data_IF_398819090466
#
_entry.id   IF_398819090466
#
_cell.length_a   1.000
_cell.length_b   1.000
_cell.length_c   1.000
_cell.angle_alpha   90.00
_cell.angle_beta   90.00
_cell.angle_gamma   90.00
#
_symmetry.space_group_name_H-M   'P 1'
#
loop_
_entity.id
_entity.type
_entity.pdbx_description
1 polymer ?
#
# COMPACT_ATOMS: atom_id res chain seq x y z
N UNK A 1 31.05 15.34 5.02
CA UNK A 1 29.22 14.94 4.98
C UNK A 1 29.53 13.54 5.68
N UNK A 2 28.13 13.25 6.78
CA UNK A 2 28.05 11.88 7.27
C UNK A 2 27.11 11.11 6.40
N UNK A 3 27.18 9.67 6.97
CA UNK A 3 26.35 9.10 5.62
C UNK A 3 24.68 9.59 5.60
N UNK A 4 24.50 10.09 6.68
CA UNK A 4 22.99 10.74 6.86
C UNK A 4 22.72 11.60 6.33
N UNK A 5 23.40 12.87 6.12
CA UNK A 5 23.67 13.85 5.61
C UNK A 5 23.10 13.88 3.91
N UNK A 6 24.17 12.58 3.37
CA UNK A 6 24.26 12.20 1.97
C UNK A 6 23.06 11.35 1.14
N UNK A 7 22.07 10.85 2.55
CA UNK A 7 20.68 10.13 2.47
C UNK A 7 20.06 10.65 2.54
N UNK A 8 19.67 11.71 3.61
CA UNK A 8 18.54 12.70 2.76
C UNK A 8 18.77 13.68 2.12
N UNK A 9 19.54 13.95 1.28
CA UNK A 9 20.21 14.65 -0.03
C UNK A 9 19.39 13.88 -0.93
N UNK A 10 20.19 12.79 -1.21
CA UNK A 10 19.45 11.57 -2.35
C UNK A 10 17.71 11.67 -2.05
N UNK A 11 17.15 11.48 -0.91
CA UNK A 11 15.89 11.35 -0.56
C UNK A 11 15.18 12.59 -0.95
N UNK A 12 15.93 14.26 -1.18
CA UNK A 12 15.49 15.21 -1.27
C UNK A 12 15.12 15.25 -2.91
N UNK A 13 16.13 14.45 -3.71
CA UNK A 13 16.46 14.35 -5.06
C UNK A 13 15.05 13.40 -5.06
N UNK A 14 15.31 12.37 -5.09
CA UNK A 14 14.28 11.26 -5.94
C UNK A 14 12.73 11.45 -4.92
N UNK A 15 12.60 11.75 -4.11
CA UNK A 15 10.74 12.80 -4.26
C UNK A 15 10.53 13.66 -4.16
N UNK A 16 11.20 14.60 -4.78
CA UNK A 16 11.11 15.87 -5.34
C UNK A 16 10.04 16.70 -5.55
N UNK A 17 9.57 15.65 -6.48
CA UNK A 17 7.86 15.29 -6.88
C UNK A 17 6.88 15.18 -6.01
N UNK A 18 7.12 14.67 -4.53
CA UNK A 18 6.15 14.53 -3.86
C UNK A 18 5.97 15.41 -2.67
N UNK A 19 7.53 16.19 -2.47
CA UNK A 19 7.46 16.87 -1.27
C UNK A 19 6.95 18.09 -2.25
N UNK A 20 6.62 18.39 -3.42
CA UNK A 20 6.21 19.52 -3.79
C UNK A 20 5.14 19.09 -4.29
N UNK A 21 4.01 18.36 -4.28
CA UNK A 21 2.67 17.60 -4.50
C UNK A 21 1.91 18.43 -3.40
N UNK A 22 1.32 19.32 -3.97
CA UNK A 22 0.22 20.21 -2.67
C UNK A 22 -1.12 18.73 -3.18
N UNK A 23 -1.74 18.48 -2.41
CA UNK A 23 -2.78 17.93 -2.15
C UNK A 23 -4.43 18.83 -1.64
N UNK A 24 -4.96 19.21 -2.96
CA UNK A 24 -6.29 20.50 -3.15
C UNK A 24 -7.08 20.03 -1.46
N UNK A 25 -7.50 20.50 -0.63
CA UNK A 25 -8.64 20.46 0.53
C UNK A 25 -9.64 20.04 -0.19
N UNK A 26 -10.14 20.31 -1.04
CA UNK A 26 -11.36 19.52 -1.41
C UNK A 26 -11.09 18.04 -1.75
N UNK A 27 -10.30 17.67 -2.10
CA UNK A 27 -9.64 15.92 -2.16
C UNK A 27 -9.86 15.82 -0.60
N UNK A 28 -9.34 16.24 0.36
CA UNK A 28 -9.23 15.09 1.70
C UNK A 28 -11.04 15.92 2.83
N UNK A 29 -11.46 16.88 2.18
CA UNK A 29 -12.29 17.39 3.08
C UNK A 29 -13.40 18.24 2.41
N UNK A 30 -14.04 17.35 1.00
CA UNK A 30 -14.56 17.71 0.01
C UNK A 30 -16.22 18.24 0.54
N UNK A 31 -16.68 18.19 1.56
CA UNK A 31 -17.95 18.31 1.97
C UNK A 31 -17.95 19.62 3.16
N UNK A 32 -16.77 20.29 3.71
CA UNK A 32 -16.34 20.90 4.26
C UNK A 32 -15.57 22.66 3.96
N UNK A 33 -15.67 22.21 2.45
CA UNK A 33 -14.39 23.50 2.22
C UNK A 33 -15.64 24.50 0.94
N UNK A 34 -15.16 25.31 1.37
CA UNK A 34 -16.07 26.33 0.16
C UNK A 34 -15.91 26.22 -0.98
N UNK A 35 -17.20 26.37 -1.39
CA UNK A 35 -16.78 25.88 -3.42
C UNK A 35 -15.93 27.00 -4.56
N UNK A 36 -16.29 28.47 -3.22
CA UNK A 36 -15.60 29.87 -4.16
C UNK A 36 -13.62 29.87 -4.02
N UNK A 37 -13.41 28.99 -2.62
CA UNK A 37 -12.32 29.61 -2.79
C UNK A 37 -11.72 27.98 -3.06
N UNK A 38 -12.24 26.78 -3.26
CA UNK A 38 -12.06 25.58 -3.64
C UNK A 38 -10.73 25.98 -4.97
N UNK A 39 -9.78 25.30 -4.97
CA UNK A 39 -8.88 25.24 -6.23
C UNK A 39 -9.45 23.92 -6.92
N UNK A 40 -10.67 24.37 -7.64
CA UNK A 40 -11.25 23.45 -8.82
C UNK A 40 -10.83 23.65 -10.19
N UNK A 41 -11.12 22.65 -11.04
CA UNK A 41 -11.01 23.12 -12.11
C UNK A 41 -11.98 24.06 -12.86
N UNK A 42 -12.29 24.62 -13.71
CA UNK A 42 -13.80 25.10 -14.00
C UNK A 42 -14.25 24.03 -14.86
N UNK A 43 -13.94 22.79 -15.61
CA UNK A 43 -14.30 22.10 -16.16
C UNK A 43 -15.15 20.92 -14.99
N UNK A 44 -14.79 20.93 -13.73
CA UNK A 44 -14.83 19.98 -12.55
C UNK A 44 -16.13 20.50 -11.57
N UNK A 45 -15.77 21.90 -11.90
CA UNK A 45 -16.85 22.56 -10.95
C UNK A 45 -18.65 22.02 -10.67
N UNK A 46 -18.98 21.73 -11.39
CA UNK A 46 -20.24 21.34 -11.88
C UNK A 46 -20.72 20.05 -11.26
N UNK A 47 -19.43 18.81 -11.51
CA UNK A 47 -20.06 17.61 -11.08
C UNK A 47 -19.50 17.88 -9.05
N UNK A 48 -18.13 19.04 -8.99
CA UNK A 48 -18.21 19.30 -7.56
C UNK A 48 -18.97 19.41 -6.90
N UNK A 49 -20.32 20.92 -7.46
CA UNK A 49 -21.08 21.24 -6.76
C UNK A 49 -22.53 19.93 -6.48
N UNK A 50 -22.24 19.15 -7.86
CA UNK A 50 -23.61 18.26 -7.51
C UNK A 50 -22.75 16.89 -6.53
N UNK A 51 -21.62 16.80 -6.40
CA UNK A 51 -21.04 16.24 -5.18
C UNK A 51 -21.90 16.84 -3.75
N UNK A 52 -21.35 18.24 -3.67
CA UNK A 52 -20.94 18.28 -2.28
C UNK A 52 -22.85 18.72 -2.05
N UNK A 53 -23.81 18.62 -2.55
CA UNK A 53 -25.24 18.90 -1.98
C UNK A 53 -26.05 17.40 -2.44
N UNK A 54 -24.87 15.91 -2.61
CA UNK A 54 -25.68 14.87 -2.76
C UNK A 54 -25.47 14.31 -1.22
N UNK A 55 -26.65 14.33 -0.14
CA UNK A 55 -27.00 13.60 0.92
C UNK A 55 -26.32 12.33 0.89
N UNK A 56 -26.38 11.53 0.18
CA UNK A 56 -26.28 10.14 0.38
C UNK A 56 -24.55 10.00 -0.14
N UNK A 57 -23.37 10.86 -0.97
CA UNK A 57 -22.34 10.76 -1.14
C UNK A 57 -21.87 11.71 0.12
N UNK A 58 -22.74 12.42 1.01
CA UNK A 58 -21.96 13.16 2.09
C UNK A 58 -22.01 12.37 3.05
N UNK A 59 -22.79 10.84 3.34
CA UNK A 59 -23.11 10.38 4.27
C UNK A 59 -22.37 8.94 4.09
N UNK A 60 -21.86 8.83 3.19
CA UNK A 60 -21.18 7.11 2.68
C UNK A 60 -20.06 8.15 3.26
N UNK A 61 -19.15 9.43 2.55
CA UNK A 61 -18.26 9.82 3.01
C UNK A 61 -17.59 9.91 4.84
N UNK A 62 -18.76 10.34 5.48
CA UNK A 62 -18.85 10.16 6.90
C UNK A 62 -18.93 8.79 7.35
N UNK A 63 -19.59 7.74 6.70
CA UNK A 63 -19.36 6.49 6.90
C UNK A 63 -18.30 5.73 6.84
N UNK A 64 -17.87 5.62 5.90
CA UNK A 64 -16.82 4.81 5.15
C UNK A 64 -15.72 5.35 5.13
N UNK A 65 -15.27 6.76 5.01
CA UNK A 65 -13.70 7.65 4.96
C UNK A 65 -13.39 8.36 3.97
N UNK A 66 -12.40 8.66 3.27
CA UNK A 66 -11.91 9.03 2.35
C UNK A 66 -11.76 7.88 1.14
N UNK A 67 -10.44 7.22 1.66
CA UNK A 67 -10.41 6.09 0.48
C UNK A 67 -11.70 5.39 -0.14
N UNK A 68 -12.79 4.80 0.78
CA UNK A 68 -13.69 3.99 0.34
C UNK A 68 -14.73 4.48 -0.29
N UNK A 69 -14.73 6.40 -0.06
CA UNK A 69 -15.90 7.34 -0.81
C UNK A 69 -15.58 7.37 -2.49
N UNK A 70 -14.11 7.57 -2.81
CA UNK A 70 -13.39 8.05 -3.98
C UNK A 70 -13.20 6.61 -4.88
N UNK A 71 -13.18 5.32 -3.88
CA UNK A 71 -12.75 4.34 -5.04
C UNK A 71 -14.76 3.48 -5.43
N UNK A 72 -15.67 3.67 -4.51
CA UNK A 72 -17.01 3.65 -4.45
C UNK A 72 -17.78 3.55 -6.19
N UNK A 73 -18.40 2.37 -6.65
CA UNK A 73 -18.27 2.08 -7.99
C UNK A 73 -19.31 3.32 -8.11
N UNK A 74 -20.19 3.73 -7.76
CA UNK A 74 -21.88 4.63 -7.96
C UNK A 74 -20.99 6.30 -7.70
N UNK A 75 -19.82 6.17 -6.98
CA UNK A 75 -19.35 7.24 -7.03
C UNK A 75 -18.35 8.07 -8.63
N UNK A 76 -17.40 6.98 -8.62
CA UNK A 76 -16.71 6.75 -9.72
C UNK A 76 -17.69 6.97 -11.38
N UNK A 77 -18.96 6.43 -11.27
CA UNK A 77 -20.14 6.49 -11.64
C UNK A 77 -20.65 8.24 -12.43
N UNK A 78 -21.12 8.35 -11.18
CA UNK A 78 -21.31 9.78 -10.63
C UNK A 78 -20.60 11.00 -11.09
N UNK A 79 -19.14 11.26 -10.64
CA UNK A 79 -18.40 12.04 -10.17
C UNK A 79 -17.10 11.36 -10.67
N UNK A 80 -17.11 10.97 -12.85
CA UNK A 80 -15.94 10.58 -13.22
C UNK A 80 -15.08 11.42 -12.76
N UNK A 81 -14.95 12.99 -13.02
CA UNK A 81 -13.80 13.82 -13.35
C UNK A 81 -12.89 14.05 -12.00
N UNK A 82 -13.90 14.03 -10.97
CA UNK A 82 -13.43 14.31 -9.29
C UNK A 82 -12.65 12.76 -9.30
N UNK A 83 -13.31 11.87 -9.68
CA UNK A 83 -12.42 10.64 -9.37
C UNK A 83 -11.20 10.27 -10.11
N UNK A 84 -11.12 10.75 -10.92
CA UNK A 84 -9.82 10.50 -12.17
C UNK A 84 -8.90 11.31 -11.03
N UNK A 85 -8.63 12.98 -10.72
CA UNK A 85 -8.00 13.64 -10.06
C UNK A 85 -7.11 12.65 -8.65
N UNK A 86 -8.19 11.74 -8.05
CA UNK A 86 -7.53 11.42 -6.80
C UNK A 86 -6.68 10.05 -6.85
N UNK A 87 -7.32 9.19 -8.84
CA UNK A 87 -6.33 8.17 -8.70
C UNK A 87 -5.18 8.30 -8.37
N UNK A 88 -4.00 8.92 -8.27
CA UNK A 88 -2.80 9.45 -7.99
C UNK A 88 -2.56 9.69 -6.82
N UNK A 89 -3.57 9.92 -6.02
CA UNK A 89 -3.52 10.57 -4.84
C UNK A 89 -3.52 9.19 -3.73
N UNK A 90 -4.82 8.52 -4.59
CA UNK A 90 -4.62 7.14 -3.54
C UNK A 90 -3.71 6.29 -3.75
N UNK A 91 -2.97 6.26 -4.95
CA UNK A 91 -1.83 5.31 -4.72
C UNK A 91 -0.14 5.84 -4.52
N UNK A 92 -0.02 7.21 -4.62
CA UNK A 92 1.09 7.65 -3.99
C UNK A 92 1.03 8.24 -1.98
N UNK A 93 -0.02 7.74 -1.55
CA UNK A 93 -0.22 7.62 -0.43
C UNK A 93 0.33 6.78 0.60
N UNK A 94 -0.21 5.75 0.11
CA UNK A 94 0.48 4.58 0.04
C UNK A 94 2.17 4.09 0.01
N UNK A 95 2.62 4.94 -0.65
CA UNK A 95 4.22 5.11 -0.56
C UNK A 95 4.69 5.82 0.02
N UNK A 96 4.71 6.63 0.95
CA UNK A 96 5.20 7.33 2.00
C UNK A 96 5.22 5.93 3.06
N UNK A 97 4.01 5.77 3.42
CA UNK A 97 3.63 4.66 4.62
C UNK A 97 4.62 2.74 4.63
N UNK A 98 4.34 2.80 3.18
CA UNK A 98 4.85 1.48 2.64
C UNK A 98 6.46 2.01 2.61
N UNK A 99 7.25 2.81 2.39
CA UNK A 99 8.59 3.28 2.80
C UNK A 99 9.14 3.12 3.92
N UNK A 100 8.56 3.79 4.93
CA UNK A 100 8.83 3.87 6.39
C UNK A 100 8.68 2.45 6.94
N UNK A 101 7.61 1.60 6.69
CA UNK A 101 7.61 0.26 6.91
C UNK A 101 8.59 -0.42 6.32
N UNK A 102 9.19 -0.45 5.16
CA UNK A 102 9.68 -0.89 3.95
C UNK A 102 11.27 -1.01 4.85
N UNK A 103 11.81 0.02 4.98
CA UNK A 103 12.71 0.25 6.09
C UNK A 103 13.22 -0.48 7.31
N UNK A 104 12.28 -0.13 8.11
CA UNK A 104 11.98 -0.63 9.37
C UNK A 104 12.26 -2.58 8.93
N UNK A 105 11.52 -2.85 8.67
CA UNK A 105 11.59 -4.58 8.13
C UNK A 105 13.14 -4.68 7.36
N UNK A 106 13.23 -3.46 6.49
CA UNK A 106 14.81 -3.95 6.00
C UNK A 106 16.05 -3.97 7.22
N UNK A 107 15.88 -2.87 7.91
CA UNK A 107 16.79 -2.27 9.27
C UNK A 107 16.81 -3.82 10.02
N UNK A 108 15.17 -4.23 10.43
CA UNK A 108 14.88 -5.90 11.08
C UNK A 108 15.82 -6.85 10.27
N UNK A 109 15.29 -6.65 9.40
CA UNK A 109 16.53 -8.17 8.27
C UNK A 109 17.86 -7.91 8.70
N UNK A 110 18.80 -6.68 8.50
CA UNK A 110 19.69 -6.73 8.81
C UNK A 110 20.37 -6.77 9.92
N UNK A 111 19.96 -6.18 10.48
CA UNK A 111 20.72 -5.91 12.26
C UNK A 111 20.50 -7.47 13.08
N UNK A 112 19.31 -8.60 12.64
CA UNK A 112 19.56 -10.06 12.96
C UNK A 112 20.52 -10.59 12.67
N UNK A 113 21.48 -10.70 13.24
CA UNK A 113 22.11 -11.57 13.57
C UNK A 113 22.36 -13.31 13.29
N UNK A 114 21.00 -13.42 13.11
CA UNK A 114 20.65 -15.15 13.09
C UNK A 114 19.73 -15.04 11.77
N UNK A 115 19.40 -13.90 10.95
CA UNK A 115 18.64 -14.17 10.09
C UNK A 115 18.48 -14.97 8.81
N UNK A 116 18.05 -15.28 8.48
CA UNK A 116 18.16 -16.01 6.93
C UNK A 116 17.56 -15.43 5.52
N UNK A 117 16.94 -14.41 6.45
CA UNK A 117 16.00 -13.81 5.58
C UNK A 117 16.87 -12.37 3.86
N UNK A 118 16.68 -12.99 2.99
CA UNK A 118 17.70 -11.97 2.43
C UNK A 118 16.28 -11.00 1.12
N UNK A 119 17.01 -9.62 1.71
CA UNK A 119 16.19 -8.37 1.21
C UNK A 119 15.94 -8.61 -0.58
N UNK A 120 17.17 -9.38 -1.51
CA UNK A 120 16.90 -9.02 -2.60
C UNK A 120 16.73 -10.15 -3.23
N UNK A 121 17.59 -11.22 -3.03
CA UNK A 121 17.73 -12.52 -3.91
C UNK A 121 16.13 -13.10 -3.77
N UNK A 122 15.74 -13.28 -2.66
CA UNK A 122 14.39 -13.91 -2.13
C UNK A 122 12.84 -12.97 -2.20
N UNK A 123 13.51 -11.95 -2.27
CA UNK A 123 11.77 -11.02 -2.46
C UNK A 123 10.92 -11.11 -0.64
N UNK A 124 11.89 -11.63 0.56
CA UNK A 124 11.46 -11.70 1.65
C UNK A 124 11.04 -10.57 2.38
N UNK A 125 11.69 -9.47 2.04
CA UNK A 125 10.68 -8.24 2.21
C UNK A 125 9.85 -7.56 1.24
N UNK A 126 9.37 -7.97 0.10
CA UNK A 126 8.38 -7.90 -0.74
C UNK A 126 7.01 -8.78 0.06
N UNK A 127 7.42 -10.11 0.47
CA UNK A 127 6.40 -10.84 1.11
C UNK A 127 5.59 -10.21 2.46
N UNK A 128 6.72 -9.63 3.17
CA UNK A 128 6.60 -8.65 4.48
C UNK A 128 5.98 -7.67 4.10
N UNK A 129 5.94 -7.03 3.51
CA UNK A 129 4.88 -5.89 3.26
C UNK A 129 3.68 -5.77 2.19
N UNK A 130 3.71 -6.53 1.64
CA UNK A 130 2.64 -7.09 1.15
C UNK A 130 1.54 -8.00 1.98
N UNK A 131 0.29 -7.54 2.07
CA UNK A 131 -1.11 -8.67 2.83
C UNK A 131 -1.46 -9.85 2.06
N UNK A 132 -0.61 -10.12 0.90
CA UNK A 132 -0.45 -11.93 -0.44
C UNK A 132 -0.43 -12.39 0.92
N UNK A 133 -1.49 -13.78 1.20
CA UNK A 133 -1.24 -14.93 1.50
C UNK A 133 -0.50 -15.68 0.62
N UNK A 134 0.62 -16.29 0.98
CA UNK A 134 0.92 -17.56 0.05
C UNK A 134 0.25 -18.63 0.34
N UNK A 135 0.41 -19.17 -1.26
CA UNK A 135 -0.77 -20.61 -1.58
C UNK A 135 0.39 -21.74 -1.17
N UNK A 136 0.73 -21.83 0.35
CA UNK A 136 1.35 -22.80 0.72
C UNK A 136 0.83 -23.94 0.50
N UNK A 137 -0.22 -24.44 0.38
CA UNK A 137 -1.06 -25.64 -0.06
C UNK A 137 -0.45 -26.32 -1.49
N UNK A 138 -0.29 -25.14 -2.41
CA UNK A 138 -0.24 -25.37 -3.45
C UNK A 138 1.81 -25.47 -3.56
N UNK A 139 2.23 -25.04 -3.12
CA UNK A 139 3.82 -25.06 -2.94
C UNK A 139 4.66 -26.17 -2.03
N UNK A 140 3.58 -26.77 -1.29
CA UNK A 140 3.44 -28.36 -0.64
C UNK A 140 3.43 -29.95 -1.74
N UNK A 141 2.05 -29.06 -2.73
CA UNK A 141 2.01 -30.43 -3.21
C UNK A 141 2.49 -30.22 -4.59
N UNK A 142 3.59 -28.83 -5.41
CA UNK A 142 4.39 -29.27 -5.85
C UNK A 142 5.83 -29.29 -5.50
N UNK A 143 6.03 -29.57 -4.47
CA UNK A 143 7.15 -30.04 -3.69
C UNK A 143 7.84 -31.64 -3.47
N UNK A 144 8.50 -31.81 -5.03
CA UNK A 144 8.71 -33.67 -4.86
C UNK A 144 9.40 -33.63 -4.14
N UNK A 145 9.59 -34.77 -2.75
CA UNK A 145 10.69 -34.92 -2.14
C UNK A 145 11.42 -35.03 -2.68
N UNK A 146 13.12 -35.09 -2.56
CA UNK A 146 14.30 -35.12 -3.17
C UNK A 146 14.33 -36.49 -2.22
N UNK A 147 14.67 -37.61 -3.28
CA UNK A 147 15.00 -39.06 -2.77
C UNK A 147 16.22 -38.83 -1.96
N UNK A 148 16.63 -38.57 -0.88
CA UNK A 148 17.91 -39.01 -0.59
C UNK A 148 17.11 -39.94 0.81
N UNK A 149 17.46 -41.15 0.90
CA UNK A 149 17.35 -42.05 1.05
C UNK A 149 18.24 -42.34 2.68
N UNK A 150 17.63 -42.33 4.12
CA UNK A 150 18.14 -43.68 4.59
C UNK A 150 16.97 -44.29 5.35
N UNK A 151 16.87 -45.58 4.80
CA UNK A 151 15.38 -46.60 5.52
C UNK A 151 16.50 -46.90 7.48
N UNK A 152 16.09 -45.73 7.88
CA UNK A 152 16.04 -47.05 9.41
C UNK A 152 15.31 -48.25 9.05
N UNK A 153 16.36 -49.30 9.16
CA UNK A 153 15.52 -50.62 9.39
C UNK A 153 14.92 -50.49 10.85
N UNK A 154 13.81 -51.48 10.25
CA UNK A 154 12.92 -52.04 11.63
C UNK A 154 13.84 -53.50 12.05
N UNK A 155 14.02 -52.64 13.20
CA UNK A 155 14.36 -53.56 14.19
C UNK A 155 13.06 -54.24 14.75
N UNK A 156 12.28 -55.42 14.58
CA UNK A 156 11.45 -56.19 15.13
C UNK A 156 12.07 -56.85 16.58
N UNK A 157 11.24 -56.48 17.71
CA UNK A 157 11.20 -57.53 18.49
C UNK A 157 9.83 -57.26 18.98
N UNK A 158 9.30 -58.71 18.94
CA UNK A 158 8.07 -58.64 19.65
C UNK A 158 8.58 -59.72 20.72
N UNK A 159 7.37 -59.34 21.94
CA UNK A 159 7.18 -60.31 23.39
C UNK A 159 8.44 -60.70 24.42
N UNK A 160 8.45 -60.10 25.34
CA UNK A 160 7.04 -60.57 26.68
C UNK A 160 7.25 -59.48 27.95
#
# INVERSE_FOLDING_TARGET
>A
MTHLENLIEDFKVRFDDLAKMKVPEWILTPFDVEIESADIPVHMKEEFIDMTVDLEASALFRRKGFREFWINENNVAKYPQLCAVIEPFLLGFPSICMVEAGFSHANAVLTKKRNRLSLEERGDLRLKLTNLQPKISALIEAHQAHPSTVKREKVCSTEN
#
